data_IF_092796615035
#
_entry.id   IF_092796615035
#
_cell.length_a   1.000
_cell.length_b   1.000
_cell.length_c   1.000
_cell.angle_alpha   90.00
_cell.angle_beta   90.00
_cell.angle_gamma   90.00
#
_symmetry.space_group_name_H-M   'P 1'
#
loop_
_entity.id
_entity.type
_entity.pdbx_description
1 polymer ?
#
# COMPACT_ATOMS: atom_id res chain seq x y z
N UNK A 1 16.05 25.11 1.62
CA UNK A 1 16.00 24.59 0.61
C UNK A 1 14.68 24.02 0.69
N UNK A 2 13.62 24.43 -0.79
CA UNK A 2 11.95 23.94 -0.47
C UNK A 2 11.59 23.30 -1.42
N UNK A 3 11.42 21.95 -0.81
CA UNK A 3 11.06 20.94 -1.40
C UNK A 3 9.94 21.37 -1.98
N UNK A 4 10.31 21.80 -3.67
CA UNK A 4 8.64 21.87 -4.27
C UNK A 4 8.21 20.36 -4.69
N UNK A 5 7.03 19.69 -4.42
CA UNK A 5 6.65 18.78 -4.58
C UNK A 5 6.23 19.17 -5.96
N UNK A 6 6.56 18.05 -6.69
CA UNK A 6 6.15 18.22 -8.37
C UNK A 6 4.98 18.13 -8.70
N UNK A 7 4.20 18.47 -9.46
CA UNK A 7 2.85 19.13 -10.37
C UNK A 7 2.57 17.27 -10.19
N UNK A 8 3.67 16.74 -10.58
CA UNK A 8 3.04 14.95 -10.54
C UNK A 8 3.01 14.29 -9.42
N UNK A 9 3.55 14.51 -8.15
CA UNK A 9 3.51 14.37 -6.96
C UNK A 9 2.17 14.54 -6.10
N UNK A 10 1.50 15.94 -6.76
CA UNK A 10 0.48 16.06 -6.13
C UNK A 10 -0.87 15.69 -7.11
N UNK A 11 -0.44 15.51 -8.69
CA UNK A 11 -1.68 14.28 -9.38
C UNK A 11 -1.75 13.17 -8.76
N UNK A 12 -0.33 12.44 -8.13
CA UNK A 12 -0.45 11.28 -8.04
C UNK A 12 -1.33 10.56 -6.64
N UNK A 13 -1.37 11.93 -5.70
CA UNK A 13 -2.25 11.78 -4.07
C UNK A 13 -3.70 12.47 -4.72
N UNK A 14 -3.85 13.39 -5.59
CA UNK A 14 -5.37 12.92 -5.88
C UNK A 14 -6.37 11.88 -6.45
N UNK A 15 -5.28 11.14 -8.02
CA UNK A 15 -5.68 9.91 -8.28
C UNK A 15 -5.30 8.50 -7.36
N UNK A 16 -4.95 8.78 -5.95
CA UNK A 16 -4.73 7.54 -5.11
C UNK A 16 -4.48 7.99 -3.59
N UNK A 17 -6.30 9.02 -3.62
CA UNK A 17 -6.29 9.67 -2.29
C UNK A 17 -6.28 8.75 -1.25
N UNK A 18 -6.09 7.31 -0.67
CA UNK A 18 -6.11 6.29 0.22
C UNK A 18 -4.45 5.85 0.10
N UNK A 19 -4.16 5.73 1.59
CA UNK A 19 -2.72 5.00 1.54
C UNK A 19 -2.71 4.39 2.89
N UNK A 20 -2.19 3.07 2.91
CA UNK A 20 -2.27 2.10 3.63
C UNK A 20 -0.58 1.77 3.59
N UNK A 21 -0.30 1.66 4.65
CA UNK A 21 1.11 1.41 4.92
C UNK A 21 1.34 0.08 5.79
N UNK A 22 1.81 -1.01 5.21
CA UNK A 22 1.73 -2.55 6.16
C UNK A 22 2.94 -2.61 6.35
N UNK A 23 3.52 -3.70 7.57
CA UNK A 23 5.03 -4.08 7.73
C UNK A 23 5.17 -5.14 6.37
N UNK A 24 6.13 -5.30 6.14
CA UNK A 24 6.62 -6.33 5.04
C UNK A 24 5.91 -7.60 5.78
N UNK A 25 5.48 -8.48 5.16
CA UNK A 25 5.08 -9.54 6.33
C UNK A 25 6.75 -10.32 5.77
N UNK A 26 7.02 -11.34 6.63
CA UNK A 26 8.30 -11.94 6.57
C UNK A 26 8.60 -12.68 5.38
N UNK A 27 9.59 -12.93 5.10
CA UNK A 27 9.70 -13.67 3.68
C UNK A 27 9.32 -15.68 3.70
N UNK A 28 9.28 -15.89 4.70
CA UNK A 28 8.71 -17.26 5.55
C UNK A 28 7.24 -17.24 5.49
N UNK A 29 6.58 -16.14 5.51
CA UNK A 29 5.36 -15.53 5.89
C UNK A 29 4.45 -16.46 4.27
N UNK A 30 3.85 -17.85 4.30
CA UNK A 30 3.05 -18.64 2.82
C UNK A 30 2.11 -17.31 2.61
N UNK A 31 1.30 -16.25 3.44
CA UNK A 31 0.64 -15.02 2.48
C UNK A 31 1.38 -14.30 2.05
N UNK A 32 2.94 -14.29 1.99
CA UNK A 32 3.81 -12.69 1.61
C UNK A 32 3.59 -11.90 0.78
N UNK A 33 4.50 -11.13 0.37
CA UNK A 33 3.95 -9.89 -0.66
C UNK A 33 3.42 -10.39 -1.87
N UNK A 34 3.73 -11.11 -2.42
CA UNK A 34 3.48 -12.20 -3.81
C UNK A 34 2.33 -12.22 -4.04
N UNK A 35 1.68 -13.18 -2.45
CA UNK A 35 -0.32 -13.86 -2.66
C UNK A 35 -0.57 -12.25 -2.20
N UNK A 36 -0.24 -11.19 -1.85
CA UNK A 36 -1.31 -9.73 -1.11
C UNK A 36 -1.45 -9.12 -2.83
N UNK A 37 -0.12 -8.95 -3.82
CA UNK A 37 -0.02 -8.79 -5.27
C UNK A 37 -1.16 -9.85 -6.42
N UNK A 38 -0.89 -10.97 -5.75
CA UNK A 38 -2.04 -11.86 -6.84
C UNK A 38 -3.31 -11.33 -6.84
N UNK A 39 -3.62 -11.37 -5.42
CA UNK A 39 -5.08 -11.41 -4.93
C UNK A 39 -5.44 -9.79 -5.25
N UNK A 40 -4.60 -8.83 -5.13
CA UNK A 40 -5.10 -7.51 -5.90
C UNK A 40 -5.08 -7.51 -6.86
N UNK A 41 -4.25 -7.87 -8.18
CA UNK A 41 -4.32 -8.26 -9.53
C UNK A 41 -6.03 -9.03 -9.50
N UNK A 42 -6.29 -9.85 -9.19
CA UNK A 42 -7.36 -10.77 -9.38
C UNK A 42 -8.70 -9.63 -8.82
N UNK A 43 -8.87 -9.16 -7.42
CA UNK A 43 -9.99 -8.63 -6.95
C UNK A 43 -10.13 -7.67 -7.64
N UNK A 44 -9.09 -6.54 -7.52
CA UNK A 44 -9.45 -5.27 -7.48
C UNK A 44 -8.72 -5.30 -9.12
N UNK A 45 -8.20 -5.49 -10.03
CA UNK A 45 -7.73 -5.45 -10.99
C UNK A 45 -6.48 -4.40 -11.31
N UNK A 46 -5.50 -4.63 -12.46
CA UNK A 46 -4.73 -4.00 -12.44
C UNK A 46 -5.58 -2.22 -13.02
N UNK A 47 -4.17 -1.09 -12.65
CA UNK A 47 -4.40 -0.41 -12.48
C UNK A 47 -5.21 0.61 -11.37
N UNK A 48 -6.19 -0.10 -10.95
CA UNK A 48 -6.72 0.54 -9.79
C UNK A 48 -6.09 0.70 -8.61
N UNK A 49 -4.65 -0.06 -8.04
CA UNK A 49 -3.97 0.46 -7.26
C UNK A 49 -2.58 0.28 -7.71
N UNK A 50 -1.75 0.80 -6.72
CA UNK A 50 -0.11 1.45 -6.91
C UNK A 50 0.19 0.59 -5.61
N UNK A 51 1.80 0.23 -6.05
CA UNK A 51 2.40 -0.27 -4.46
C UNK A 51 3.66 0.49 -4.33
N UNK A 52 4.54 1.04 -3.40
CA UNK A 52 5.86 1.33 -3.39
C UNK A 52 6.55 0.94 -1.83
N UNK A 53 7.94 0.41 -2.12
CA UNK A 53 8.18 -0.08 -1.50
C UNK A 53 8.45 0.94 -0.31
N UNK A 54 8.42 1.17 0.86
CA UNK A 54 8.83 2.03 2.08
C UNK A 54 9.38 1.84 3.37
N UNK A 55 10.16 2.41 3.76
CA UNK A 55 10.92 2.25 4.76
C UNK A 55 10.30 2.98 6.12
N UNK A 56 9.98 2.24 7.18
CA UNK A 56 9.58 2.60 8.44
C UNK A 56 11.29 2.69 9.17
N UNK A 57 10.75 3.02 10.39
CA UNK A 57 11.95 3.04 11.79
C UNK A 57 12.71 2.40 11.90
N UNK A 58 12.22 0.91 11.92
CA UNK A 58 12.08 -0.42 12.23
C UNK A 58 12.43 -1.38 11.73
N UNK A 59 11.47 -0.97 10.04
CA UNK A 59 11.29 -2.82 9.03
C UNK A 59 11.15 -1.99 7.90
N UNK A 60 11.52 -2.86 6.98
CA UNK A 60 10.73 -2.90 5.50
C UNK A 60 9.10 -2.95 5.64
N UNK A 61 8.59 -1.63 5.09
CA UNK A 61 7.05 -1.88 4.56
C UNK A 61 6.93 -1.65 3.12
N UNK A 62 5.62 -1.82 3.09
CA UNK A 62 4.86 -1.55 1.35
C UNK A 62 3.95 -0.52 1.89
N UNK A 63 3.85 0.40 0.55
CA UNK A 63 2.60 1.09 1.15
C UNK A 63 1.73 0.75 -0.26
N UNK A 64 0.37 0.39 0.11
CA UNK A 64 -0.36 0.37 -0.61
C UNK A 64 -1.34 1.76 -1.04
N UNK A 65 -1.49 2.03 -2.41
CA UNK A 65 -2.34 3.05 -2.89
C UNK A 65 -3.56 2.91 -3.89
N UNK A 66 -4.50 3.55 -3.28
CA UNK A 66 -6.01 2.99 -3.62
C UNK A 66 -6.74 3.93 -4.35
N UNK A 67 -7.89 3.61 -5.25
CA UNK A 67 -8.53 5.01 -5.71
C UNK A 67 -9.98 4.78 -4.95
N UNK A 68 -9.78 3.89 -4.48
CA UNK A 68 -11.75 3.84 -3.38
C UNK A 68 -11.45 2.86 -2.16
N UNK A 69 -12.10 3.25 -1.56
CA UNK A 69 -12.14 3.20 -0.41
C UNK A 69 -12.64 1.62 -0.01
N UNK A 70 -13.56 0.99 -0.61
CA UNK A 70 -14.44 -0.61 -0.81
C UNK A 70 -13.22 -1.43 -1.52
N UNK A 71 -11.59 -0.83 -2.04
CA UNK A 71 -10.94 -1.80 -3.00
C UNK A 71 -9.70 -1.74 -1.24
N UNK A 72 -9.57 -0.88 -0.53
CA UNK A 72 -8.89 -0.87 0.59
C UNK A 72 -8.92 -1.56 1.93
N UNK A 73 -10.74 -1.64 2.22
CA UNK A 73 -11.18 -2.16 3.00
C UNK A 73 -10.97 -3.56 2.63
N UNK A 74 -11.54 -4.31 1.45
CA UNK A 74 -11.66 -5.45 1.05
C UNK A 74 -10.14 -6.13 1.03
N UNK A 75 -8.86 -5.53 1.14
CA UNK A 75 -7.67 -5.99 1.73
C UNK A 75 -7.50 -6.26 2.76
N UNK A 76 -8.07 -5.18 3.48
CA UNK A 76 -8.00 -5.23 5.18
C UNK A 76 -8.64 -6.51 5.70
N UNK A 77 -9.83 -6.44 4.85
CA UNK A 77 -11.07 -7.59 5.63
C UNK A 77 -10.16 -8.86 4.75
N UNK A 78 -9.43 -9.42 3.65
CA UNK A 78 -9.12 -10.52 3.08
C UNK A 78 -7.82 -11.02 3.58
N UNK A 79 -7.18 -9.95 4.34
CA UNK A 79 -5.53 -9.63 5.08
C UNK A 79 -5.63 -9.14 6.59
N UNK A 80 -6.45 -9.71 7.23
CA UNK A 80 -6.88 -9.57 9.04
C UNK A 80 -5.39 -9.19 9.62
N UNK A 81 -4.56 -10.21 8.82
CA UNK A 81 -2.73 -10.64 9.60
C UNK A 81 -2.12 -9.46 9.29
N UNK A 82 -2.56 -8.38 8.23
CA UNK A 82 -1.43 -7.27 7.80
C UNK A 82 -1.37 -6.19 9.32
N UNK A 83 -0.11 -6.38 9.69
CA UNK A 83 -0.25 -5.60 10.64
C UNK A 83 0.77 -3.78 9.74
N UNK A 84 -0.81 -3.08 9.98
CA UNK A 84 -0.78 -1.89 9.40
C UNK A 84 0.90 -1.16 10.26
N UNK A 85 1.46 -0.40 9.38
CA UNK A 85 2.90 0.31 9.81
C UNK A 85 2.16 1.88 10.04
N UNK A 86 1.84 1.46 11.66
CA UNK A 86 1.96 3.22 12.03
C UNK A 86 3.13 3.89 11.66
N UNK A 87 2.76 5.31 10.73
CA UNK A 87 3.14 6.38 10.09
C UNK A 87 2.89 7.48 11.10
N UNK A 88 3.68 7.79 12.13
CA UNK A 88 4.08 8.93 12.63
C UNK A 88 4.39 9.42 11.88
N UNK A 89 3.83 10.66 11.82
CA UNK A 89 3.95 11.86 10.64
C UNK A 89 5.00 12.59 10.99
#
# INVERSE_FOLDING_TARGET
MRRVRSPEHQRDNLAFPLRIKIRTPPRSNPRGLNVILDWLEHEIGQGQFALHMAQTTDDLAVAFYFRRVEDMLALLAEFPELVLAEGRK
#
